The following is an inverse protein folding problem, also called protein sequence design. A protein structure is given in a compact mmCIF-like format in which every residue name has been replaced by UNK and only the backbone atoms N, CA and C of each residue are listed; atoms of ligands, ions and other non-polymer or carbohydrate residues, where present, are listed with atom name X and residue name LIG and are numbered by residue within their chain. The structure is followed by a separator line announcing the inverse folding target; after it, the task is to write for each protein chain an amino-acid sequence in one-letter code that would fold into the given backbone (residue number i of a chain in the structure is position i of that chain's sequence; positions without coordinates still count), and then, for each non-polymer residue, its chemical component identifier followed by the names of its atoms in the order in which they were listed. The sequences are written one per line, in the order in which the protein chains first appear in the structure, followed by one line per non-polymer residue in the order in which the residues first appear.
data_IF_211289204270
#
_entry.id   IF_211289204270
#
_cell.length_a   1.000
_cell.length_b   1.000
_cell.length_c   1.000
_cell.angle_alpha   90.00
_cell.angle_beta   90.00
_cell.angle_gamma   90.00
#
_symmetry.space_group_name_H-M   'P 1'
#
loop_
_entity.id
_entity.type
_entity.pdbx_description
1 polymer ?
#
# COMPACT_ATOMS: atom_id res chain seq x y z
N UNK A 1 6.86 8.80 20.96
CA UNK A 1 7.31 6.95 21.92
C UNK A 1 6.29 6.06 20.61
N UNK A 2 6.81 5.34 20.15
CA UNK A 2 6.76 4.39 18.97
C UNK A 2 5.67 3.51 19.82
N UNK A 3 4.74 3.96 18.73
CA UNK A 3 3.28 2.34 19.01
C UNK A 3 3.50 1.12 18.78
N UNK A 4 4.32 0.78 19.84
CA UNK A 4 4.46 -0.90 20.11
C UNK A 4 3.01 -1.34 19.10
N UNK A 5 2.84 -2.09 18.38
CA UNK A 5 1.66 -3.13 17.59
C UNK A 5 1.57 -4.29 18.12
N UNK A 6 0.92 -3.65 19.53
CA UNK A 6 1.23 -4.90 20.72
C UNK A 6 -0.28 -5.52 20.38
N UNK A 7 -1.16 -5.02 19.59
CA UNK A 7 -2.90 -5.97 19.15
C UNK A 7 -2.71 -4.96 17.78
N UNK A 8 -2.82 -5.96 16.70
CA UNK A 8 -2.95 -5.76 15.31
C UNK A 8 -4.19 -5.70 15.24
N UNK A 9 -5.05 -6.43 15.67
CA UNK A 9 -6.43 -6.48 16.00
C UNK A 9 -7.48 -6.10 16.91
N UNK A 10 -7.96 -4.69 16.07
CA UNK A 10 -8.76 -3.72 16.83
C UNK A 10 -10.47 -3.68 16.85
N UNK A 11 -10.59 -4.73 15.62
CA UNK A 11 -12.21 -5.33 15.37
C UNK A 11 -13.13 -3.87 15.21
N UNK A 12 -12.55 -2.68 14.39
CA UNK A 12 -13.10 -1.70 14.23
C UNK A 12 -13.81 -2.07 12.85
N UNK A 13 -13.33 -2.87 12.10
CA UNK A 13 -14.18 -3.42 10.96
C UNK A 13 -14.39 -4.56 10.67
N UNK A 14 -15.02 -4.90 11.88
CA UNK A 14 -16.41 -5.97 11.95
C UNK A 14 -17.60 -5.71 11.48
N UNK A 15 -17.88 -4.20 11.34
CA UNK A 15 -19.20 -3.50 10.65
C UNK A 15 -19.34 -3.79 9.16
N UNK A 16 -17.96 -4.83 8.26
CA UNK A 16 -17.81 -4.32 7.18
C UNK A 16 -17.54 -3.00 6.44
N UNK A 17 -16.94 -1.87 7.48
CA UNK A 17 -16.38 -0.27 7.15
C UNK A 17 -14.96 -0.82 7.47
N UNK A 18 -14.36 0.88 6.98
CA UNK A 18 -13.37 0.66 7.70
C UNK A 18 -12.82 2.26 7.27
N UNK A 19 -11.47 2.81 8.12
CA UNK A 19 -10.90 4.16 8.36
C UNK A 19 -10.20 4.50 7.18
N UNK A 20 -9.96 5.67 6.52
CA UNK A 20 -9.56 6.15 5.64
C UNK A 20 -8.17 6.91 6.17
N UNK A 21 -6.85 7.10 5.86
CA UNK A 21 -6.31 8.20 6.07
C UNK A 21 -6.65 9.56 6.78
N UNK A 22 -7.69 10.20 6.04
CA UNK A 22 -8.01 11.75 6.53
C UNK A 22 -9.08 11.47 7.84
N UNK A 23 -9.15 9.90 8.63
CA UNK A 23 -10.21 9.69 9.48
C UNK A 23 -11.54 9.52 9.18
N UNK A 24 -11.97 9.86 7.82
CA UNK A 24 -13.41 9.49 7.59
C UNK A 24 -13.28 7.51 6.98
N UNK A 25 -15.02 7.19 6.99
CA UNK A 25 -14.93 5.75 7.28
C UNK A 25 -15.72 5.64 6.07
N UNK A 26 -15.40 4.15 5.38
CA UNK A 26 -16.03 3.63 4.21
C UNK A 26 -16.53 2.60 3.97
N UNK A 27 -16.89 2.09 3.48
CA UNK A 27 -17.43 0.54 2.86
C UNK A 27 -16.23 -0.29 2.63
N UNK A 28 -15.97 -1.60 3.32
CA UNK A 28 -14.77 -2.60 2.74
C UNK A 28 -14.70 -2.85 1.07
N UNK A 29 -16.10 -2.80 0.73
CA UNK A 29 -16.22 -2.81 -0.84
C UNK A 29 -16.33 -2.11 -1.74
N UNK A 30 -15.68 -0.80 -1.10
CA UNK A 30 -15.46 0.45 -1.88
C UNK A 30 -14.74 0.64 -2.92
N UNK A 31 -14.62 0.75 -4.61
CA UNK A 31 -13.90 1.23 -5.49
C UNK A 31 -12.20 1.66 -4.92
N UNK A 32 -12.63 2.17 -4.21
CA UNK A 32 -11.06 3.07 -3.04
C UNK A 32 -10.12 1.67 -2.26
N UNK A 33 -10.77 1.09 -1.71
CA UNK A 33 -10.28 -0.14 -0.99
C UNK A 33 -9.92 -1.29 -1.49
N UNK A 34 -10.62 -1.57 -2.51
CA UNK A 34 -10.67 -2.49 -3.97
C UNK A 34 -9.35 -2.11 -4.56
N UNK A 35 -9.18 -0.96 -5.07
CA UNK A 35 -7.57 -0.27 -5.46
C UNK A 35 -6.69 -0.40 -4.54
N UNK A 36 -7.22 0.02 -3.21
CA UNK A 36 -5.92 -0.01 -2.08
C UNK A 36 -5.30 -1.85 -2.04
N UNK A 37 -6.48 -2.53 -1.95
CA UNK A 37 -5.80 -4.10 -2.15
C UNK A 37 -5.38 -4.49 -3.11
N UNK A 38 -5.87 -4.20 -4.09
CA UNK A 38 -5.20 -4.82 -5.60
C UNK A 38 -3.78 -3.90 -5.49
N UNK A 39 -3.20 -3.20 -5.10
CA UNK A 39 -1.93 -2.68 -4.88
C UNK A 39 -1.04 -3.18 -3.77
N UNK A 40 -1.62 -3.70 -2.98
CA UNK A 40 -0.73 -4.22 -1.70
C UNK A 40 -1.30 -5.49 -2.38
N UNK A 41 -1.89 -6.46 -2.58
CA UNK A 41 -1.36 -7.67 -3.12
C UNK A 41 -0.40 -8.13 -4.27
N UNK A 42 0.30 -6.98 -5.25
CA UNK A 42 0.72 -6.57 -6.72
C UNK A 42 2.36 -6.79 -5.33
N UNK A 43 1.85 -5.71 -4.28
CA UNK A 43 3.11 -5.38 -3.52
C UNK A 43 4.07 -6.58 -2.57
N UNK A 44 3.06 -7.36 -2.19
CA UNK A 44 3.33 -8.56 -1.76
C UNK A 44 3.47 -9.37 -2.70
N UNK A 45 3.52 -9.76 -4.05
CA UNK A 45 3.85 -10.34 -5.53
C UNK A 45 4.79 -9.99 -5.40
N UNK A 46 5.39 -8.87 -5.71
CA UNK A 46 6.79 -8.27 -6.45
C UNK A 46 7.73 -9.01 -4.55
N UNK A 47 7.65 -8.63 -3.52
CA UNK A 47 8.07 -9.08 -2.60
C UNK A 47 8.89 -10.95 -2.71
N UNK A 48 7.45 -11.47 -2.98
CA UNK A 48 7.81 -13.24 -2.96
C UNK A 48 8.94 -13.01 -4.93
N UNK A 49 8.44 -12.59 -5.54
CA UNK A 49 10.01 -12.23 -6.60
C UNK A 49 11.37 -12.13 -5.98
N UNK A 50 11.23 -10.88 -5.28
CA UNK A 50 12.59 -10.58 -4.80
C UNK A 50 13.45 -11.57 -4.07
N UNK A 51 12.13 -12.29 -3.30
CA UNK A 51 12.83 -13.87 -2.86
C UNK A 51 13.36 -14.79 -3.52
N UNK A 52 13.08 -14.60 -4.55
CA UNK A 52 13.33 -15.71 -5.29
C UNK A 52 14.43 -16.12 -5.84
N UNK A 53 15.54 -15.32 -5.39
CA UNK A 53 17.02 -15.30 -5.79
C UNK A 53 17.20 -15.30 -7.26
N UNK A 54 16.54 -13.26 -7.36
CA UNK A 54 17.11 -12.93 -8.83
C UNK A 54 18.20 -12.01 -8.38
N UNK A 55 18.77 -11.49 -10.07
CA UNK A 55 19.83 -10.57 -9.97
C UNK A 55 19.67 -9.47 -9.21
N UNK A 56 20.84 -9.13 -8.44
CA UNK A 56 20.97 -7.77 -7.41
C UNK A 56 20.32 -6.70 -7.85
N UNK A 57 20.30 -5.92 -9.52
CA UNK A 57 20.05 -5.41 -10.46
C UNK A 57 19.17 -5.03 -10.40
N UNK A 58 18.19 -6.21 -10.39
CA UNK A 58 16.96 -6.37 -10.41
C UNK A 58 15.45 -6.19 -9.61
N UNK A 59 16.46 -6.90 -7.78
CA UNK A 59 16.04 -6.81 -6.67
C UNK A 59 16.19 -5.28 -6.20
N UNK A 60 16.73 -4.14 -6.72
CA UNK A 60 16.92 -2.65 -6.43
C UNK A 60 15.88 -2.73 -6.76
N UNK A 61 15.68 -2.34 -8.17
CA UNK A 61 14.73 -1.85 -9.22
C UNK A 61 13.46 -2.16 -8.48
N UNK A 62 13.06 -3.49 -8.15
CA UNK A 62 11.70 -3.80 -7.67
C UNK A 62 11.25 -3.64 -5.74
N UNK A 63 12.29 -3.24 -5.89
CA UNK A 63 12.39 -2.68 -3.99
C UNK A 63 11.80 -1.36 -3.85
N UNK A 64 12.35 -0.20 -4.92
CA UNK A 64 12.35 0.93 -5.56
C UNK A 64 10.63 0.86 -6.28
N UNK A 65 10.33 0.10 -6.71
CA UNK A 65 8.83 -0.28 -6.93
C UNK A 65 8.00 -0.83 -5.71
N UNK A 66 8.51 -1.09 -5.21
CA UNK A 66 7.57 -1.65 -3.73
C UNK A 66 7.26 -0.41 -2.99
N UNK A 67 8.42 0.53 -2.68
CA UNK A 67 8.00 1.91 -2.14
C UNK A 67 7.00 2.52 -2.68
N UNK A 68 7.17 2.92 -3.84
CA UNK A 68 6.54 3.77 -5.18
C UNK A 68 4.76 3.28 -4.92
N UNK A 69 4.69 1.83 -4.71
CA UNK A 69 3.15 1.08 -4.66
C UNK A 69 2.91 1.30 -3.38
N UNK A 70 3.64 1.39 -2.15
CA UNK A 70 3.50 1.99 -0.71
C UNK A 70 2.88 3.49 -0.93
N UNK A 71 3.57 4.09 -1.44
CA UNK A 71 3.41 5.61 -1.43
C UNK A 71 2.10 6.15 -2.33
N UNK A 72 1.62 5.18 -3.40
CA UNK A 72 0.08 5.05 -4.32
C UNK A 72 -0.84 4.93 -3.29
N UNK A 73 -0.60 3.40 -2.50
CA UNK A 73 -1.64 2.89 -1.60
C UNK A 73 -2.21 3.76 -0.46
N UNK A 74 -0.96 5.02 -0.02
CA UNK A 74 -0.98 6.00 1.01
C UNK A 74 -2.17 7.34 0.49
N UNK A 75 -1.44 7.27 -0.54
CA UNK A 75 -2.37 8.66 -1.78
C UNK A 75 -3.97 7.92 -1.59
N UNK A 76 -4.17 6.78 -2.06
CA UNK A 76 -5.78 6.01 -2.19
C UNK A 76 -6.42 6.23 -0.70
N UNK A 77 -5.42 6.00 0.48
CA UNK A 77 -6.01 6.12 1.87
C UNK A 77 -6.28 7.88 1.92
N UNK A 78 -5.78 8.62 1.51
CA UNK A 78 -5.92 9.96 2.10
C UNK A 78 -6.74 10.60 0.51
N UNK A 79 -7.85 10.99 0.42
CA UNK A 79 -9.03 11.22 -0.33
C UNK A 79 -8.17 12.89 -0.41
N UNK A 80 -8.10 13.26 -1.57
CA UNK A 80 -7.47 14.24 -2.40
C UNK A 80 -5.72 15.00 -1.61
N UNK A 81 -5.08 13.96 -1.24
CA UNK A 81 -3.82 14.01 -1.18
C UNK A 81 -2.96 13.37 -2.60
N UNK A 82 -1.87 14.16 -2.68
CA UNK A 82 -0.96 14.06 -3.62
C UNK A 82 0.48 13.28 -3.45
N UNK A 83 1.11 12.05 -3.44
CA UNK A 83 2.19 11.83 -3.25
C UNK A 83 3.32 11.60 -4.17
N UNK A 84 2.50 10.50 -5.46
CA UNK A 84 3.19 9.81 -6.33
C UNK A 84 3.11 10.93 -7.32
N UNK A 85 4.16 11.26 -7.53
CA UNK A 85 4.67 12.35 -8.70
C UNK A 85 5.15 11.52 -10.02
N UNK A 86 4.55 12.87 -11.27
CA UNK A 86 5.02 12.04 -12.50
C UNK A 86 6.89 11.09 -12.55
N UNK A 87 7.71 11.98 -11.78
CA UNK A 87 8.80 11.37 -12.00
C UNK A 87 9.00 9.71 -11.73
N UNK A 88 8.02 9.07 -10.46
CA UNK A 88 7.77 7.97 -10.23
C UNK A 88 8.04 6.36 -11.91
N UNK A 89 7.12 7.68 -13.17
CA UNK A 89 7.09 6.88 -14.31
C UNK A 89 8.03 7.01 -14.80
N UNK A 90 8.84 7.52 -15.03
CA UNK A 90 10.03 8.19 -15.96
C UNK A 90 11.12 7.44 -15.22
N UNK A 91 11.37 6.48 -14.11
CA UNK A 91 12.45 6.02 -13.01
C UNK A 91 12.87 4.44 -14.24
N UNK A 92 12.08 4.28 -14.90
CA UNK A 92 12.13 2.85 -15.58
C UNK A 92 12.96 3.12 -17.21
#
# INVERSE_FOLDING_TARGET
MGNRLSKLYTKTGDSGTTGLGDGSRTEKVSPRLCAIGEIDELNCTLGLLIAANIPESMQTILIDVQHDLFDLGGELSIPGSSFVKSEAVEKI
#
